data_IF_703699963771
#
_entry.id   IF_703699963771
#
_cell.length_a   1.000
_cell.length_b   1.000
_cell.length_c   1.000
_cell.angle_alpha   90.00
_cell.angle_beta   90.00
_cell.angle_gamma   90.00
#
_symmetry.space_group_name_H-M   'P 1'
#
loop_
_entity.id
_entity.type
_entity.pdbx_description
1 polymer ?
#
# COMPACT_ATOMS: atom_id res chain seq x y z
N UNK A 1 15.41 -10.37 -7.84
CA UNK A 1 14.36 -9.42 -7.90
C UNK A 1 14.53 -8.36 -6.32
N UNK A 2 14.47 -7.04 -6.91
CA UNK A 2 14.67 -6.37 -5.55
C UNK A 2 13.98 -4.97 -5.12
N UNK A 3 13.83 -4.92 -3.90
CA UNK A 3 12.63 -4.51 -3.65
C UNK A 3 13.14 -2.84 -2.87
N UNK A 4 12.41 -2.03 -3.39
CA UNK A 4 13.14 -0.75 -2.52
C UNK A 4 12.30 0.19 -2.22
N UNK A 5 12.44 0.68 -0.74
CA UNK A 5 11.26 1.78 -0.66
C UNK A 5 11.90 3.21 -1.10
N UNK A 6 10.90 4.17 -1.06
CA UNK A 6 11.46 5.47 -1.61
C UNK A 6 11.54 6.23 -0.11
N UNK A 7 11.73 7.22 -0.47
CA UNK A 7 12.20 8.30 1.03
C UNK A 7 11.04 8.27 1.53
N UNK A 8 9.73 8.61 0.73
CA UNK A 8 8.77 8.65 1.29
C UNK A 8 7.91 7.64 1.50
N UNK A 9 7.84 6.70 1.13
CA UNK A 9 7.39 5.32 1.72
C UNK A 9 7.60 5.19 2.93
N UNK A 10 9.28 5.40 3.13
CA UNK A 10 9.69 5.09 4.71
C UNK A 10 9.28 5.97 6.16
N UNK A 11 9.25 7.21 5.37
CA UNK A 11 8.98 8.33 6.27
C UNK A 11 7.50 8.07 6.91
N UNK A 12 6.42 7.64 5.44
CA UNK A 12 4.99 7.47 5.97
C UNK A 12 4.88 6.12 7.09
N UNK A 13 5.98 4.57 6.69
CA UNK A 13 5.78 3.97 7.79
C UNK A 13 6.32 4.20 8.95
N UNK A 14 7.15 5.24 9.54
CA UNK A 14 7.74 5.98 10.72
C UNK A 14 6.23 6.30 11.11
N UNK A 15 5.52 7.70 10.43
CA UNK A 15 4.89 8.41 11.07
C UNK A 15 3.31 7.23 11.09
N UNK A 16 3.01 6.16 10.89
CA UNK A 16 1.99 5.26 11.14
C UNK A 16 2.05 4.76 11.64
N UNK A 17 3.69 4.51 12.14
CA UNK A 17 4.18 3.41 13.28
C UNK A 17 3.59 2.19 12.36
N UNK A 18 4.24 1.67 10.72
CA UNK A 18 3.90 0.43 10.75
C UNK A 18 5.55 0.00 10.06
N UNK A 19 5.54 -1.50 10.55
CA UNK A 19 6.61 -1.95 10.68
C UNK A 19 6.95 -2.18 9.06
N UNK A 20 8.23 -2.01 8.92
CA UNK A 20 8.63 -1.74 7.69
C UNK A 20 9.30 -3.11 7.29
N UNK A 21 9.50 -4.37 7.90
CA UNK A 21 10.41 -5.25 7.66
C UNK A 21 8.50 -6.58 7.94
N UNK A 22 7.84 -6.24 8.44
CA UNK A 22 6.71 -7.32 7.97
C UNK A 22 5.76 -6.48 6.96
N UNK A 23 5.98 -4.88 6.35
CA UNK A 23 5.95 -5.08 4.81
C UNK A 23 6.31 -5.57 4.10
N UNK A 24 7.69 -5.53 3.84
CA UNK A 24 8.63 -6.26 3.23
C UNK A 24 8.35 -7.04 2.81
N UNK A 25 8.06 -8.30 4.16
CA UNK A 25 7.49 -9.43 3.66
C UNK A 25 6.44 -9.86 2.92
N UNK A 26 5.67 -8.96 3.70
CA UNK A 26 4.54 -8.99 2.71
C UNK A 26 4.49 -8.64 1.28
N UNK A 27 5.14 -7.39 0.46
CA UNK A 27 5.13 -7.20 -0.27
C UNK A 27 6.44 -8.14 -1.37
N UNK A 28 7.34 -8.90 -0.82
CA UNK A 28 7.89 -10.21 -1.32
C UNK A 28 7.05 -11.29 -1.52
N UNK A 29 5.86 -11.24 -1.21
CA UNK A 29 4.54 -12.16 -1.74
C UNK A 29 3.70 -12.07 -3.35
N UNK A 30 3.93 -10.73 -3.22
CA UNK A 30 3.58 -9.87 -4.39
C UNK A 30 4.08 -10.49 -5.66
N UNK A 31 3.29 -11.39 -6.68
CA UNK A 31 4.10 -10.62 -7.80
C UNK A 31 4.66 -9.74 -8.40
N UNK A 32 5.67 -9.61 -9.22
CA UNK A 32 6.48 -8.35 -10.34
C UNK A 32 4.83 -8.08 -10.91
N UNK A 33 4.55 -6.72 -10.63
CA UNK A 33 2.76 -5.61 -11.08
C UNK A 33 4.12 -5.16 -12.47
N UNK A 34 3.47 -5.51 -13.32
CA UNK A 34 3.56 -4.67 -14.96
C UNK A 34 3.19 -3.59 -14.73
N UNK A 35 4.08 -1.96 -14.05
CA UNK A 35 3.81 -1.08 -13.95
C UNK A 35 3.24 -0.88 -12.58
N UNK A 36 2.51 0.43 -12.32
CA UNK A 36 1.90 1.16 -11.01
C UNK A 36 0.77 -0.24 -10.26
N UNK A 37 0.97 -0.47 -9.63
CA UNK A 37 -0.39 -1.36 -8.80
C UNK A 37 -0.48 -1.10 -7.21
N UNK A 38 -1.72 -0.89 -7.05
CA UNK A 38 -2.45 -0.69 -5.68
C UNK A 38 -2.36 -2.33 -4.98
N UNK A 39 -1.75 -2.41 -4.19
CA UNK A 39 -2.16 -3.72 -3.04
C UNK A 39 -2.46 -3.20 -1.40
N UNK A 40 -3.20 -4.09 -0.93
CA UNK A 40 -4.04 -3.61 0.41
C UNK A 40 -3.39 -4.77 1.54
N UNK A 41 -2.42 -4.15 2.50
CA UNK A 41 -1.77 -5.08 3.61
C UNK A 41 -2.80 -5.89 4.31
N UNK A 42 -2.53 -6.81 4.60
CA UNK A 42 -2.91 -6.91 5.89
C UNK A 42 -3.89 -6.49 7.14
N UNK A 43 -2.61 -5.78 7.09
CA UNK A 43 -2.86 -4.48 8.38
C UNK A 43 -3.94 -3.54 7.88
N UNK A 44 -4.31 -3.66 6.59
CA UNK A 44 -5.23 -2.84 5.78
C UNK A 44 -5.29 -1.40 5.54
N UNK A 45 -3.58 -1.32 4.97
CA UNK A 45 -2.96 -0.21 4.40
C UNK A 45 -3.12 -0.53 2.80
N UNK A 46 -2.95 0.50 2.18
CA UNK A 46 -2.97 1.09 0.74
C UNK A 46 -1.29 1.12 0.11
N UNK A 47 -0.62 0.30 -0.38
CA UNK A 47 0.72 0.74 -0.72
C UNK A 47 0.24 0.77 -1.83
N UNK A 48 1.28 1.52 -2.82
CA UNK A 48 1.85 1.89 -4.18
C UNK A 48 2.61 1.30 -4.72
N UNK A 49 2.78 0.04 -5.06
CA UNK A 49 3.85 -0.51 -6.15
C UNK A 49 4.01 -0.27 -7.88
N UNK A 50 5.25 -0.07 -7.95
CA UNK A 50 5.64 0.26 -8.86
C UNK A 50 6.42 -1.25 -9.67
N UNK A 51 6.22 -1.31 -10.12
CA UNK A 51 6.79 -2.65 -11.43
C UNK A 51 8.20 -1.67 -12.39
N UNK A 52 9.62 -1.99 -12.21
CA UNK A 52 10.33 -1.47 -13.00
C UNK A 52 10.43 -2.67 -13.95
N UNK A 53 10.89 -2.62 -15.38
CA UNK A 53 11.07 -3.71 -16.39
C UNK A 53 11.85 -4.63 -16.32
N UNK A 54 13.15 -4.47 -14.94
CA UNK A 54 14.01 -5.01 -14.57
C UNK A 54 13.41 -6.21 -13.64
N UNK A 55 12.26 -5.87 -13.59
CA UNK A 55 11.54 -6.87 -12.36
C UNK A 55 11.74 -6.27 -11.18
N UNK A 56 12.53 -5.54 -10.85
CA UNK A 56 12.24 -4.43 -9.12
C UNK A 56 11.37 -4.55 -9.17
N UNK A 57 10.59 -4.21 -7.62
CA UNK A 57 9.74 -3.40 -6.93
C UNK A 57 10.34 -2.38 -6.40
N UNK A 58 9.12 -1.26 -6.50
CA UNK A 58 9.51 0.32 -6.06
C UNK A 58 8.43 0.58 -5.27
N UNK A 59 8.47 0.47 -3.62
CA UNK A 59 7.18 0.98 -2.76
C UNK A 59 7.33 2.12 -2.86
N UNK A 60 6.52 3.21 -3.85
CA UNK A 60 6.34 4.23 -3.81
C UNK A 60 5.64 5.30 -3.01
N UNK A 61 4.53 4.72 -1.95
CA UNK A 61 3.67 5.08 -0.86
C UNK A 61 2.85 4.25 -0.30
N UNK A 62 2.73 4.30 1.30
CA UNK A 62 2.17 3.85 1.57
C UNK A 62 0.60 4.89 2.32
N UNK A 63 -0.37 4.53 2.59
CA UNK A 63 -1.80 5.33 2.80
C UNK A 63 -2.48 4.31 3.85
N UNK A 64 -1.98 4.90 5.25
CA UNK A 64 -2.92 4.39 6.42
C UNK A 64 -4.18 4.11 6.23
N UNK A 65 -4.92 3.47 6.78
CA UNK A 65 -6.45 3.40 7.11
C UNK A 65 -7.26 4.66 7.90
N UNK A 66 -6.21 5.00 8.55
CA UNK A 66 -6.84 6.38 9.52
C UNK A 66 -6.98 7.44 9.12
N UNK A 67 -7.26 7.86 7.37
CA UNK A 67 -7.01 9.08 6.52
C UNK A 67 -8.72 8.71 6.25
N UNK A 68 -8.82 7.30 5.66
CA UNK A 68 -10.19 7.53 5.47
C UNK A 68 -11.16 6.46 6.04
N UNK A 69 -10.85 6.40 7.55
CA UNK A 69 -11.89 4.96 8.02
C UNK A 69 -12.97 5.80 8.49
N UNK A 70 -12.79 7.54 8.33
CA UNK A 70 -14.33 8.25 8.40
C UNK A 70 -14.75 8.28 7.27
N UNK A 71 -14.35 8.06 5.78
CA UNK A 71 -15.16 8.01 4.66
C UNK A 71 -15.30 6.35 4.24
N UNK A 72 -15.08 5.59 4.68
CA UNK A 72 -15.54 4.13 4.82
C UNK A 72 -16.54 3.80 5.66
N UNK A 73 -16.91 4.83 6.53
CA UNK A 73 -18.06 4.71 7.22
C UNK A 73 -19.68 5.05 6.72
N UNK A 74 -19.14 6.29 5.78
CA UNK A 74 -20.08 7.44 4.67
C UNK A 74 -20.20 6.92 3.96
N UNK A 75 -19.32 5.71 2.95
CA UNK A 75 -19.67 4.56 2.13
C UNK A 75 -20.90 3.62 2.01
N UNK A 76 -21.01 3.50 2.98
CA UNK A 76 -22.46 2.18 3.30
C UNK A 76 -23.84 3.50 3.60
N UNK A 77 -23.93 4.77 3.35
CA UNK A 77 -25.13 5.57 2.78
C UNK A 77 -25.44 6.00 1.46
N UNK A 78 -25.29 5.42 0.61
CA UNK A 78 -25.34 5.42 -0.39
C UNK A 78 -25.94 4.14 -1.41
N UNK A 79 -27.12 3.73 -1.03
CA UNK A 79 -27.39 1.81 -1.84
C UNK A 79 -28.81 2.35 -1.90
N UNK A 80 -29.99 3.78 -2.00
CA UNK A 80 -30.49 3.27 -1.91
C UNK A 80 -31.54 2.17 -3.43
N UNK A 81 -31.84 1.23 -2.93
CA UNK A 81 -32.61 0.57 -3.70
C UNK A 81 -34.10 1.20 -4.43
N UNK A 82 -33.56 1.69 -5.47
CA UNK A 82 -35.07 1.69 -6.69
C UNK A 82 -34.52 0.35 -7.75
#
# INVERSE_FOLDING_TARGET
>A
MEYAFTHYARKRCKEQNINLHNLLKEVKTIPAPRGNTRWISTEGHTIMLSGKANGNIVIVTVIAKHKYRQTMNKLHKGRNTF
#
